data_IF_473580023912
#
_entry.id   IF_473580023912
#
_cell.length_a   1.000
_cell.length_b   1.000
_cell.length_c   1.000
_cell.angle_alpha   90.00
_cell.angle_beta   90.00
_cell.angle_gamma   90.00
#
_symmetry.space_group_name_H-M   'P 1'
#
loop_
_entity.id
_entity.type
_entity.pdbx_description
1 polymer ?
#
# COMPACT_ATOMS: atom_id res chain seq x y z
N UNK A 1 28.37 -19.07 -1.74
CA UNK A 1 27.99 -17.99 -1.47
C UNK A 1 26.67 -18.34 -1.90
N UNK A 2 25.20 -18.43 -0.80
CA UNK A 2 23.98 -18.77 -1.83
C UNK A 2 24.02 -16.96 -1.45
N UNK A 3 22.96 -16.86 -3.28
CA UNK A 3 22.28 -15.75 -3.52
C UNK A 3 20.91 -15.32 -2.78
N UNK A 4 21.03 -13.71 -2.07
CA UNK A 4 20.11 -13.10 -1.19
C UNK A 4 18.39 -13.74 -2.01
N UNK A 5 17.59 -14.82 -0.99
CA UNK A 5 16.42 -15.15 -1.51
C UNK A 5 15.04 -13.90 -1.10
N UNK A 6 14.11 -13.57 -1.35
CA UNK A 6 13.20 -12.62 -1.10
C UNK A 6 12.71 -13.22 0.46
N UNK A 7 12.57 -14.14 1.03
CA UNK A 7 12.41 -14.77 2.11
C UNK A 7 13.35 -14.10 3.59
N UNK A 8 14.36 -13.41 3.29
CA UNK A 8 15.30 -13.34 3.63
C UNK A 8 15.48 -11.16 4.10
N UNK A 9 14.61 -10.90 2.69
CA UNK A 9 14.26 -9.58 2.88
C UNK A 9 12.82 -9.40 3.73
N UNK A 10 12.29 -10.57 3.42
CA UNK A 10 10.79 -10.07 4.48
C UNK A 10 10.90 -8.96 5.74
N UNK A 11 9.62 -7.71 5.81
CA UNK A 11 9.76 -7.51 6.99
C UNK A 11 8.29 -7.28 7.23
N UNK A 12 8.23 -7.33 8.77
CA UNK A 12 6.76 -7.43 9.16
C UNK A 12 5.92 -5.79 8.44
N UNK A 13 4.46 -6.29 8.45
CA UNK A 13 4.56 -4.95 7.40
C UNK A 13 2.65 -5.33 7.75
N UNK A 14 1.99 -4.08 7.92
CA UNK A 14 0.51 -4.17 8.46
C UNK A 14 -0.19 -3.90 7.26
N UNK A 15 -0.87 -5.35 7.31
CA UNK A 15 -2.02 -5.48 6.08
C UNK A 15 -3.04 -5.66 6.61
N UNK A 16 -4.17 -5.02 5.63
CA UNK A 16 -5.68 -4.81 5.84
C UNK A 16 -6.68 -5.85 4.89
N UNK A 17 -7.78 -6.12 5.89
CA UNK A 17 -8.62 -6.80 4.82
C UNK A 17 -9.55 -5.21 4.09
N UNK A 18 -9.98 -5.75 3.00
CA UNK A 18 -10.38 -5.29 1.76
C UNK A 18 -11.99 -4.91 2.40
N UNK A 19 -12.74 -5.08 3.14
CA UNK A 19 -14.13 -4.88 4.16
C UNK A 19 -13.56 -4.47 5.22
N UNK A 20 -12.95 -4.20 5.85
CA UNK A 20 -12.34 -3.15 7.36
C UNK A 20 -12.57 -2.12 6.80
N UNK A 21 -12.83 -0.95 7.98
CA UNK A 21 -13.42 0.19 8.19
C UNK A 21 -11.99 0.84 7.61
N UNK A 22 -12.37 1.90 6.68
CA UNK A 22 -11.09 2.51 5.90
C UNK A 22 -10.36 3.28 6.81
N UNK A 23 -10.74 3.91 8.27
CA UNK A 23 -10.41 4.66 9.09
C UNK A 23 -8.94 3.64 9.97
N UNK A 24 -9.09 2.49 9.99
CA UNK A 24 -8.50 1.39 10.05
C UNK A 24 -6.63 1.52 9.33
N UNK A 25 -7.08 1.43 8.28
CA UNK A 25 -5.90 1.94 7.44
C UNK A 25 -5.12 2.93 7.54
N UNK A 26 -5.98 3.89 7.40
CA UNK A 26 -5.54 5.38 7.77
C UNK A 26 -4.66 5.49 8.98
N UNK A 27 -5.05 4.76 10.01
CA UNK A 27 -4.32 5.04 11.33
C UNK A 27 -2.76 4.29 11.47
N UNK A 28 -2.92 3.18 10.72
CA UNK A 28 -2.02 2.05 10.38
C UNK A 28 -0.66 2.96 9.46
N UNK A 29 -1.49 3.62 8.05
CA UNK A 29 -0.76 4.34 7.88
C UNK A 29 0.15 5.74 8.25
N UNK A 30 -0.67 6.19 8.95
CA UNK A 30 0.00 7.25 10.31
C UNK A 30 0.98 6.96 10.76
N UNK A 31 0.32 5.59 11.71
CA UNK A 31 1.64 4.93 12.86
C UNK A 31 2.68 4.74 12.58
N UNK A 32 2.47 3.81 11.52
CA UNK A 32 3.57 3.47 11.00
C UNK A 32 4.43 4.28 9.68
N UNK A 33 4.27 5.47 9.21
CA UNK A 33 4.58 6.33 8.64
C UNK A 33 4.57 5.37 6.86
N UNK A 34 3.71 4.79 6.67
CA UNK A 34 3.81 4.32 5.55
C UNK A 34 3.22 5.35 4.11
N UNK A 35 3.97 5.18 3.29
CA UNK A 35 2.89 5.57 1.84
C UNK A 35 2.12 4.93 1.35
N UNK A 36 1.87 3.24 1.42
CA UNK A 36 1.11 2.52 0.90
C UNK A 36 1.02 1.46 2.05
N UNK A 37 -0.55 0.88 1.87
CA UNK A 37 -0.91 -0.17 2.60
C UNK A 37 -1.20 -1.79 1.99
N UNK A 38 -0.56 -3.34 2.14
CA UNK A 38 -1.48 -4.32 1.74
C UNK A 38 -2.90 -4.43 2.02
N UNK A 39 -3.72 -4.52 0.83
CA UNK A 39 -4.93 -5.01 1.21
C UNK A 39 -5.12 -6.70 0.83
N UNK A 40 -5.65 -7.17 1.42
CA UNK A 40 -5.93 -8.82 1.09
C UNK A 40 -7.20 -8.80 1.11
N UNK A 41 -7.78 -9.82 0.25
CA UNK A 41 -9.37 -10.24 0.57
C UNK A 41 -9.31 -11.25 1.71
N UNK A 42 -10.50 -10.79 2.12
CA UNK A 42 -11.16 -11.92 3.00
C UNK A 42 -10.23 -13.16 3.75
N UNK A 43 -10.92 -14.42 3.91
CA UNK A 43 -10.29 -15.21 4.74
C UNK A 43 -8.79 -15.71 4.33
N UNK A 44 -8.94 -15.66 2.99
CA UNK A 44 -7.55 -16.35 1.85
C UNK A 44 -6.43 -15.54 2.18
N UNK A 45 -6.55 -14.58 2.81
CA UNK A 45 -5.05 -13.51 3.03
C UNK A 45 -4.15 -13.54 1.64
N UNK A 46 -5.29 -13.19 0.54
CA UNK A 46 -4.64 -13.23 -0.61
C UNK A 46 -4.55 -11.69 -1.30
N UNK A 47 -2.76 -10.96 -1.43
CA UNK A 47 -2.45 -10.06 -1.84
C UNK A 47 -3.68 -9.30 -2.67
N UNK A 48 -4.46 -8.88 -2.54
CA UNK A 48 -5.29 -7.94 -3.89
C UNK A 48 -4.96 -6.71 -4.40
N UNK A 49 -4.89 -5.75 -3.99
CA UNK A 49 -3.90 -4.26 -3.98
C UNK A 49 -3.04 -3.46 -2.85
N UNK A 50 -2.47 -2.52 -3.34
CA UNK A 50 -1.55 -1.90 -2.57
C UNK A 50 -3.18 -0.11 -2.19
N UNK A 51 -2.95 -0.05 -1.61
CA UNK A 51 -3.92 1.53 -0.86
C UNK A 51 -2.70 2.57 -0.98
N UNK A 52 -2.01 3.13 -1.61
CA UNK A 52 -1.45 4.59 -1.18
C UNK A 52 -1.86 5.58 -0.57
N UNK A 53 -1.02 5.83 0.39
CA UNK A 53 -1.56 7.04 1.07
C UNK A 53 -2.36 8.18 0.18
N UNK A 54 -0.97 8.88 -1.07
CA UNK A 54 -1.93 9.22 -1.36
C UNK A 54 -2.89 9.10 -2.12
N UNK A 55 -3.93 8.02 -1.74
CA UNK A 55 -4.99 7.51 -2.64
C UNK A 55 -6.44 8.30 -1.54
N UNK A 56 -5.60 7.86 -0.23
CA UNK A 56 -6.67 8.53 1.04
C UNK A 56 -6.63 9.97 0.88
N UNK A 57 -5.34 10.62 0.51
CA UNK A 57 -5.55 11.67 0.42
C UNK A 57 -6.81 12.59 -0.68
N UNK A 58 -6.71 11.29 -1.90
CA UNK A 58 -7.77 11.97 -3.03
C UNK A 58 -8.73 12.02 -2.91
N UNK A 59 -8.98 10.49 -1.99
CA UNK A 59 -10.53 10.17 -1.28
C UNK A 59 -11.18 11.48 -0.56
N UNK A 60 -10.61 11.99 -0.06
CA UNK A 60 -10.83 13.26 1.18
C UNK A 60 -10.84 14.60 0.35
N UNK A 61 -9.87 14.55 -0.18
CA UNK A 61 -10.13 16.32 -0.74
C UNK A 61 -11.46 16.06 -1.75
N UNK A 62 -11.83 17.11 -1.93
CA UNK A 62 -13.59 17.33 -2.93
C UNK A 62 -13.49 17.28 -4.53
N UNK A 63 -13.40 16.82 -5.04
CA UNK A 63 -13.34 16.70 -6.57
C UNK A 63 -13.40 18.70 -7.18
N UNK A 64 -14.28 19.30 -6.60
CA UNK A 64 -14.40 20.46 -7.27
C UNK A 64 -13.04 20.77 -6.96
N UNK A 65 -12.18 20.80 -5.98
CA UNK A 65 -10.74 21.39 -5.51
C UNK A 65 -9.68 20.93 -6.65
N UNK A 66 -9.92 19.09 -6.76
CA UNK A 66 -8.69 18.70 -7.99
C UNK A 66 -8.96 19.32 -9.08
N UNK A 67 -10.15 19.71 -9.60
CA UNK A 67 -10.27 20.47 -10.82
C UNK A 67 -9.99 21.68 -10.95
N UNK A 68 -10.50 22.68 -9.99
CA UNK A 68 -9.75 24.15 -9.88
C UNK A 68 -9.07 23.94 -8.70
N UNK A 69 -7.37 23.86 -8.51
CA UNK A 69 -6.73 24.13 -7.18
C UNK A 69 -6.60 25.29 -6.36
N UNK A 70 -6.90 26.46 -7.27
CA UNK A 70 -7.52 28.01 -6.68
C UNK A 70 -7.92 28.26 -5.74
N UNK A 71 -9.11 26.65 -5.39
CA UNK A 71 -9.82 26.76 -4.55
C UNK A 71 -9.73 26.34 -3.32
N UNK A 72 -8.66 25.82 -3.55
CA UNK A 72 -8.08 24.91 -2.12
C UNK A 72 -7.55 26.27 -0.91
N UNK A 73 -6.55 27.48 -1.80
CA UNK A 73 -6.53 28.71 -0.21
C UNK A 73 -7.69 29.20 -0.12
N UNK A 74 -8.78 29.14 -0.10
CA UNK A 74 -10.21 29.75 0.01
C UNK A 74 -11.37 28.43 0.70
N UNK A 75 -10.48 27.22 1.01
CA UNK A 75 -11.38 26.38 1.41
C UNK A 75 -11.43 26.72 2.89
N UNK A 76 -12.40 26.87 3.90
CA UNK A 76 -12.63 27.00 4.65
C UNK A 76 -12.63 25.81 6.24
N UNK A 77 -13.35 24.62 5.64
CA UNK A 77 -13.33 23.79 6.47
C UNK A 77 -11.96 23.15 7.06
N UNK A 78 -12.31 22.24 8.23
CA UNK A 78 -11.17 21.74 8.98
C UNK A 78 -10.43 21.04 7.98
N UNK A 79 -9.23 20.55 8.03
CA UNK A 79 -9.20 18.87 6.62
C UNK A 79 -9.17 17.90 8.08
N UNK A 80 -9.57 18.16 8.86
CA UNK A 80 -9.62 16.72 10.34
C UNK A 80 -11.24 16.65 10.19
N UNK A 81 -12.14 17.23 9.78
CA UNK A 81 -13.26 17.54 10.20
C UNK A 81 -13.86 16.93 9.10
N UNK A 82 -13.30 17.41 7.64
CA UNK A 82 -13.60 16.94 6.02
C UNK A 82 -13.09 15.24 5.90
N UNK A 83 -11.94 14.99 6.24
CA UNK A 83 -11.49 13.81 6.38
C UNK A 83 -12.54 12.57 7.08
N UNK A 84 -12.73 13.03 8.62
CA UNK A 84 -13.66 12.09 9.18
C UNK A 84 -14.91 11.82 8.76
N UNK A 85 -15.38 13.05 8.03
CA UNK A 85 -16.87 13.35 7.37
C UNK A 85 -16.68 12.08 6.01
N UNK A 86 -15.38 12.11 5.21
CA UNK A 86 -15.58 11.60 4.02
C UNK A 86 -15.07 9.94 4.51
N UNK A 87 -14.37 9.67 5.59
CA UNK A 87 -14.08 8.01 5.69
C UNK A 87 -14.82 7.57 6.58
N UNK A 88 -16.16 8.05 7.50
CA UNK A 88 -16.85 7.72 8.64
C UNK A 88 -17.91 6.86 7.71
N UNK A 89 -17.62 6.06 8.11
CA UNK A 89 -18.86 4.28 7.63
C UNK A 89 -18.15 4.15 6.19
N UNK A 90 -17.16 3.90 6.01
CA UNK A 90 -16.27 3.79 4.54
C UNK A 90 -15.65 2.67 5.25
N UNK A 91 -15.54 1.52 4.13
CA UNK A 91 -14.60 0.40 3.81
C UNK A 91 -13.57 0.74 2.92
N UNK A 92 -12.35 0.44 2.87
CA UNK A 92 -11.01 -0.07 2.46
C UNK A 92 -11.65 -0.15 1.38
N UNK A 93 -12.63 -0.91 0.76
CA UNK A 93 -13.10 -0.97 -0.80
C UNK A 93 -13.77 0.24 -1.34
N UNK A 94 -14.35 1.38 -0.87
CA UNK A 94 -14.83 2.32 -1.16
C UNK A 94 -14.18 3.31 -1.10
N UNK A 95 -12.58 2.99 -0.85
CA UNK A 95 -11.66 4.35 -1.14
C UNK A 95 -10.42 4.16 -1.91
N UNK A 96 -10.55 2.51 -2.35
CA UNK A 96 -9.82 1.91 -3.49
C UNK A 96 -10.49 2.56 -4.44
N UNK A 97 -9.04 2.87 -5.81
CA UNK A 97 -9.58 3.67 -7.06
C UNK A 97 -10.71 2.56 -7.46
N UNK A 98 -11.30 2.80 -8.75
CA UNK A 98 -12.19 1.81 -9.78
C UNK A 98 -10.98 0.86 -10.10
N UNK A 99 -10.09 1.45 -10.88
CA UNK A 99 -8.93 -0.11 -11.42
C UNK A 99 -7.91 0.44 -9.91
N UNK A 100 -7.72 -0.40 -9.33
CA UNK A 100 -6.72 -0.60 -8.30
C UNK A 100 -5.98 -1.08 -9.11
N UNK A 101 -4.14 -1.15 -8.66
CA UNK A 101 -3.27 -1.35 -9.46
C UNK A 101 -3.30 -2.76 -8.46
N UNK A 102 -3.16 -4.24 -9.29
CA UNK A 102 -2.57 -5.47 -8.80
C UNK A 102 -1.13 -5.11 -8.10
N UNK A 103 -1.27 -5.41 -6.67
CA UNK A 103 -0.05 -5.68 -6.28
C UNK A 103 0.70 -6.53 -6.72
N UNK A 104 2.08 -6.38 -6.89
CA UNK A 104 3.07 -6.73 -7.64
C UNK A 104 3.19 -8.15 -6.56
N UNK A 105 3.56 -9.26 -6.86
CA UNK A 105 3.73 -10.49 -5.75
C UNK A 105 4.78 -11.60 -6.84
N UNK A 106 5.93 -11.62 -5.43
CA UNK A 106 6.77 -12.50 -5.65
C UNK A 106 6.89 -14.01 -4.93
N UNK A 107 7.28 -14.70 -4.94
CA UNK A 107 7.18 -16.00 -4.37
C UNK A 107 8.94 -15.97 -3.40
N UNK A 108 8.41 -16.65 -2.01
CA UNK A 108 9.67 -16.41 -1.25
C UNK A 108 11.18 -17.04 -1.58
N UNK A 109 11.29 -18.05 -2.56
CA UNK A 109 11.97 -18.49 -3.18
C UNK A 109 13.07 -17.49 -4.73
N UNK A 110 12.13 -16.36 -4.50
CA UNK A 110 12.84 -15.53 -5.54
C UNK A 110 14.18 -14.97 -5.00
N UNK A 111 14.86 -14.56 -6.10
CA UNK A 111 16.18 -14.39 -5.73
C UNK A 111 15.97 -12.65 -5.83
N UNK A 112 16.56 -11.95 -5.01
CA UNK A 112 16.55 -10.44 -4.96
C UNK A 112 16.45 -10.05 -6.22
N UNK A 113 17.51 -10.61 -7.77
CA UNK A 113 17.50 -9.51 -8.93
C UNK A 113 16.13 -10.20 -9.73
N UNK A 114 15.18 -11.07 -8.87
CA UNK A 114 13.60 -11.59 -9.43
C UNK A 114 13.12 -10.37 -9.01
N UNK A 115 12.68 -10.44 -7.59
CA UNK A 115 11.98 -9.13 -6.49
C UNK A 115 12.51 -7.49 -7.14
N UNK A 116 13.77 -7.32 -7.60
CA UNK A 116 14.10 -5.98 -8.41
C UNK A 116 13.12 -5.85 -9.31
N UNK A 117 13.19 -6.79 -10.08
CA UNK A 117 12.76 -6.68 -11.52
C UNK A 117 11.28 -6.53 -11.67
N UNK A 118 10.59 -7.23 -10.68
CA UNK A 118 9.20 -7.08 -11.00
C UNK A 118 8.83 -5.78 -9.99
N UNK A 119 9.43 -4.89 -8.92
CA UNK A 119 9.40 -3.72 -8.59
C UNK A 119 9.62 -2.82 -9.62
N UNK A 120 10.51 -3.41 -10.25
CA UNK A 120 10.99 -1.92 -11.35
C UNK A 120 9.62 -1.53 -12.03
N UNK A 121 9.64 -3.05 -13.25
CA UNK A 121 9.10 -3.19 -14.19
C UNK A 121 7.51 -2.73 -13.61
N UNK A 122 6.83 -2.94 -12.34
CA UNK A 122 5.43 -2.77 -11.86
C UNK A 122 5.39 -1.44 -11.42
N UNK A 123 6.60 -0.54 -11.23
CA UNK A 123 7.04 0.69 -10.45
C UNK A 123 6.23 0.54 -9.22
N UNK A 124 6.52 -0.54 -8.41
CA UNK A 124 5.66 -0.46 -7.40
C UNK A 124 6.39 -0.19 -6.34
N UNK A 125 6.67 0.50 -5.18
CA UNK A 125 7.55 0.48 -3.91
C UNK A 125 7.22 -0.44 -3.07
N UNK A 126 6.77 -1.46 -2.95
CA UNK A 126 6.87 -2.60 -2.34
C UNK A 126 6.19 -3.98 -3.63
N UNK A 127 6.49 -5.04 -2.72
CA UNK A 127 6.23 -6.13 -3.39
C UNK A 127 5.67 -7.06 -2.18
N UNK A 128 4.33 -7.70 -2.38
CA UNK A 128 3.84 -8.90 -1.34
C UNK A 128 4.56 -10.03 -1.29
N UNK A 129 5.15 -10.92 -0.87
CA UNK A 129 6.39 -12.12 -1.03
C UNK A 129 4.95 -13.16 -0.75
N UNK A 130 4.79 -14.03 -1.00
CA UNK A 130 3.81 -15.62 -0.50
C UNK A 130 4.25 -16.75 -0.77
N UNK A 131 3.97 -17.47 0.03
CA UNK A 131 4.24 -18.87 -0.01
C UNK A 131 3.02 -19.73 -0.08
N UNK A 132 2.96 -20.67 -1.07
CA UNK A 132 1.90 -21.27 -1.62
C UNK A 132 0.63 -20.13 -1.92
N UNK A 133 1.22 -19.11 -2.48
CA UNK A 133 -0.38 -18.43 -2.84
C UNK A 133 -0.63 -17.15 -1.79
N UNK A 134 -0.41 -17.72 -0.29
CA UNK A 134 -0.82 -16.74 0.80
C UNK A 134 0.29 -16.00 0.98
N UNK A 135 0.13 -14.59 1.82
CA UNK A 135 0.74 -13.49 2.20
C UNK A 135 1.72 -14.46 3.39
N UNK A 136 3.25 -13.91 3.24
CA UNK A 136 4.12 -13.87 4.55
C UNK A 136 4.23 -12.80 4.65
N UNK A 137 4.81 -11.78 3.89
CA UNK A 137 5.08 -10.34 4.66
C UNK A 137 5.47 -9.78 2.89
N UNK A 138 6.43 -8.60 3.30
CA UNK A 138 6.23 -7.04 1.79
C UNK A 138 7.84 -7.17 2.25
N UNK A 139 8.29 -6.52 1.02
CA UNK A 139 9.62 -6.23 0.67
C UNK A 139 9.38 -4.73 0.07
N UNK A 140 9.67 -3.56 0.96
CA UNK A 140 9.92 -2.39 0.60
C UNK A 140 10.85 -2.09 -0.54
N UNK A 141 10.76 -1.34 -1.31
CA UNK A 141 12.31 -0.60 -2.70
C UNK A 141 13.21 -0.19 -0.99
N UNK A 142 13.06 -0.06 0.08
CA UNK A 142 14.08 0.46 0.75
C UNK A 142 14.58 -0.11 1.13
N UNK A 143 13.96 -1.58 1.39
CA UNK A 143 14.93 -2.75 2.01
C UNK A 143 15.90 -3.12 0.97
N UNK A 144 15.08 -3.95 0.28
CA UNK A 144 15.47 -4.15 -1.03
C UNK A 144 17.39 -3.55 -1.97
N UNK A 145 16.60 -1.84 -1.81
CA UNK A 145 17.99 -1.38 -1.63
C UNK A 145 19.36 -1.37 -0.74
N UNK A 146 19.32 -1.78 0.62
CA UNK A 146 19.70 -1.29 1.93
C UNK A 146 20.60 -2.96 1.50
N UNK A 147 20.21 -4.06 1.41
CA UNK A 147 20.46 -5.21 0.62
C UNK A 147 21.48 -5.00 -0.09
N UNK A 148 20.73 -4.73 -1.58
CA UNK A 148 21.99 -4.91 -2.74
C UNK A 148 23.03 -3.35 -2.51
N UNK A 149 23.08 -2.41 -1.47
CA UNK A 149 24.41 -1.97 -1.49
C UNK A 149 24.91 -2.67 -0.55
N UNK A 150 25.13 -3.38 0.20
CA UNK A 150 25.57 -4.22 1.60
C UNK A 150 26.58 -5.57 0.58
N UNK A 151 26.37 -5.46 -0.66
CA UNK A 151 27.16 -6.73 -1.50
C UNK A 151 28.64 -5.91 -2.26
#
# INVERSE_FOLDING_TARGET
MSAVRAEELIEPFPVVNIDSPALDAVRLLVEHRLNGIVVVTDTSETPYAVLPASQVVRFIVPGYIQEDPGLAAVFTESMADHAAEKLSGKTIRDVLPKKSQVVPVVDIDDTIIEVAEVMARMRSPLVAVVKKGKLTGVITASRLLAAALKD
#
